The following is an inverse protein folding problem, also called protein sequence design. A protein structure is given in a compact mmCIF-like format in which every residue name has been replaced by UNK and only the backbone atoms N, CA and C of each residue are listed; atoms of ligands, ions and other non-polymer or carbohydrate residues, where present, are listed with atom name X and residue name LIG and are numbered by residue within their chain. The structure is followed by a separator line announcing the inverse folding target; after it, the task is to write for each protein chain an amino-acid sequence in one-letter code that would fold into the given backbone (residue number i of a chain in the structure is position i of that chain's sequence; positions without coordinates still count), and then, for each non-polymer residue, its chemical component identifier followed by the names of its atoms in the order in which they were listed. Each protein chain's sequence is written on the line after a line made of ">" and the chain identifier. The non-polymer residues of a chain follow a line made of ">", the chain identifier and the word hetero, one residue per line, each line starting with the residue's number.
data_IF_281062616882
#
_entry.id   IF_281062616882
#
_cell.length_a   1.000
_cell.length_b   1.000
_cell.length_c   1.000
_cell.angle_alpha   90.00
_cell.angle_beta   90.00
_cell.angle_gamma   90.00
#
_symmetry.space_group_name_H-M   'P 1'
#
loop_
_entity.id
_entity.type
_entity.pdbx_description
1 polymer ?
#
# COMPACT_ATOMS: atom_id res chain seq x y z
N UNK A 1 15.79 11.94 -2.05
CA UNK A 1 16.30 12.35 -2.93
C UNK A 1 16.63 12.12 -4.14
N UNK A 2 16.16 10.63 -4.48
CA UNK A 2 16.33 10.20 -6.07
C UNK A 2 14.74 9.68 -6.11
N UNK A 3 13.78 9.97 -5.72
CA UNK A 3 12.75 9.82 -6.25
C UNK A 3 12.11 11.44 -6.56
N UNK A 4 10.85 11.41 -7.60
CA UNK A 4 10.18 12.40 -8.16
C UNK A 4 8.30 11.89 -7.77
N UNK A 5 7.82 12.48 -7.41
CA UNK A 5 6.34 11.65 -7.28
C UNK A 5 5.53 12.06 -8.96
N UNK A 6 5.13 10.68 -9.24
CA UNK A 6 4.08 10.99 -10.09
C UNK A 6 5.27 10.59 -11.71
N UNK A 7 6.76 10.60 -11.46
CA UNK A 7 7.92 10.52 -12.50
C UNK A 7 8.61 9.09 -12.48
N UNK A 8 9.06 9.09 -11.08
CA UNK A 8 9.37 7.85 -10.78
C UNK A 8 11.15 8.30 -10.11
N UNK A 9 12.06 6.83 -10.47
CA UNK A 9 13.52 7.13 -10.20
C UNK A 9 14.27 8.71 -10.60
N UNK A 10 14.97 9.62 -10.41
CA UNK A 10 15.06 10.72 -11.02
C UNK A 10 16.91 9.67 -11.93
N UNK A 11 16.95 9.27 -12.01
CA UNK A 11 18.20 8.37 -12.70
C UNK A 11 18.02 6.50 -12.62
N UNK A 12 18.42 6.06 -14.15
CA UNK A 12 18.03 4.71 -13.97
C UNK A 12 18.31 3.44 -12.94
N UNK A 13 19.20 4.00 -12.58
CA UNK A 13 19.88 3.11 -10.86
C UNK A 13 19.23 3.31 -9.68
N UNK A 14 18.44 4.26 -9.77
CA UNK A 14 17.92 4.91 -8.16
C UNK A 14 17.12 4.13 -7.52
N UNK A 15 17.43 3.34 -6.75
CA UNK A 15 16.48 2.84 -5.58
C UNK A 15 15.65 3.61 -4.76
N UNK A 16 14.77 3.28 -5.20
CA UNK A 16 13.13 3.78 -4.75
C UNK A 16 12.54 3.06 -3.71
N UNK A 17 12.54 1.82 -4.42
CA UNK A 17 11.70 0.92 -3.38
C UNK A 17 11.45 1.24 -1.89
N UNK A 18 12.26 1.29 -0.99
CA UNK A 18 12.32 0.99 -0.02
C UNK A 18 11.32 1.88 0.98
N UNK A 19 11.62 3.31 -0.01
CA UNK A 19 11.08 4.66 -0.03
C UNK A 19 9.56 4.77 -0.17
N UNK A 20 9.16 3.96 -1.76
CA UNK A 20 7.77 4.12 -1.57
C UNK A 20 7.22 3.31 -0.66
N UNK A 21 8.00 2.13 -0.52
CA UNK A 21 7.29 1.19 0.28
C UNK A 21 6.66 1.81 1.80
N UNK A 22 7.67 2.74 2.07
CA UNK A 22 7.70 3.08 3.87
C UNK A 22 6.51 4.16 3.67
N UNK A 23 6.51 4.85 2.44
CA UNK A 23 4.78 6.06 2.13
C UNK A 23 3.96 5.74 1.61
N UNK A 24 4.10 4.11 1.80
CA UNK A 24 2.91 3.71 0.77
C UNK A 24 1.47 3.52 1.47
N UNK A 25 0.37 4.29 0.97
CA UNK A 25 -1.02 5.00 1.62
C UNK A 25 -1.35 3.63 2.28
N UNK A 26 -1.84 2.46 1.71
CA UNK A 26 -2.55 1.34 2.09
C UNK A 26 -1.83 0.34 3.08
N UNK A 27 -0.34 0.94 2.87
CA UNK A 27 0.51 -0.34 4.15
C UNK A 27 0.48 0.42 5.96
N UNK A 28 -0.56 0.00 6.25
CA UNK A 28 -1.38 0.24 7.43
C UNK A 28 -0.31 -0.33 8.84
N UNK A 29 0.00 -2.12 8.26
CA UNK A 29 0.20 -2.60 9.20
C UNK A 29 2.06 -3.13 8.99
N UNK A 30 2.96 -2.99 10.34
CA UNK A 30 3.94 -3.04 9.84
C UNK A 30 4.41 -4.28 11.03
N UNK A 31 5.34 -5.17 10.31
CA UNK A 31 6.18 -5.92 11.64
C UNK A 31 7.68 -6.33 11.49
N UNK A 32 8.84 -5.87 12.10
CA UNK A 32 10.03 -5.71 11.97
C UNK A 32 10.68 -6.65 13.14
N UNK A 33 11.79 -7.22 12.41
CA UNK A 33 12.58 -8.34 13.23
C UNK A 33 14.24 -7.90 13.21
N UNK A 34 15.16 -8.63 13.53
CA UNK A 34 16.38 -8.57 13.71
C UNK A 34 16.80 -10.25 13.76
N UNK A 35 17.50 -10.61 13.11
CA UNK A 35 18.31 -11.32 13.58
C UNK A 35 20.04 -11.39 13.62
N UNK A 36 20.81 -11.90 14.20
CA UNK A 36 22.18 -11.60 15.01
C UNK A 36 22.92 -13.16 14.26
N UNK A 37 23.59 -13.19 12.68
CA UNK A 37 24.62 -14.04 12.27
C UNK A 37 25.75 -14.09 11.95
N UNK A 38 26.52 -14.74 12.78
CA UNK A 38 27.76 -13.84 13.20
C UNK A 38 28.92 -14.63 12.13
N UNK A 39 27.99 -15.46 11.46
CA UNK A 39 29.01 -16.33 10.12
C UNK A 39 28.34 -16.02 8.40
N UNK A 40 27.58 -15.31 8.57
CA UNK A 40 27.17 -14.32 7.77
C UNK A 40 27.94 -13.41 7.10
N UNK A 41 27.66 -12.97 5.60
CA UNK A 41 28.14 -11.65 5.09
C UNK A 41 27.61 -10.70 6.40
N UNK A 42 26.31 -10.32 6.28
CA UNK A 42 25.35 -9.56 7.19
C UNK A 42 25.81 -9.86 8.70
N UNK A 43 26.13 -9.50 9.54
CA UNK A 43 26.20 -9.97 11.43
C UNK A 43 24.60 -9.83 11.58
N UNK A 44 24.22 -8.47 11.35
CA UNK A 44 22.74 -8.16 11.87
C UNK A 44 22.01 -7.88 10.61
N UNK A 45 21.30 -8.89 10.97
CA UNK A 45 20.09 -8.40 9.32
C UNK A 45 18.61 -7.92 10.06
N UNK A 46 17.96 -7.21 9.16
CA UNK A 46 16.84 -6.28 9.76
C UNK A 46 15.80 -6.46 8.80
N UNK A 47 14.66 -7.09 9.01
CA UNK A 47 13.55 -7.20 8.11
C UNK A 47 12.16 -6.33 8.61
N UNK A 48 11.50 -5.80 7.93
CA UNK A 48 10.40 -5.68 7.81
C UNK A 48 9.66 -5.92 6.71
N UNK A 49 8.74 -6.59 7.91
CA UNK A 49 7.10 -6.77 6.28
C UNK A 49 6.14 -5.82 6.45
N UNK A 50 5.44 -5.33 5.56
CA UNK A 50 4.27 -4.20 5.69
C UNK A 50 3.09 -4.82 4.53
N UNK A 51 1.72 -4.91 5.24
CA UNK A 51 0.54 -4.93 5.20
C UNK A 51 -0.52 -4.27 5.28
N UNK A 52 -1.26 -3.83 4.16
CA UNK A 52 -0.93 -4.67 2.46
C UNK A 52 0.23 -4.31 1.72
N UNK A 53 0.71 -5.39 1.57
CA UNK A 53 1.74 -5.19 0.69
C UNK A 53 1.86 -3.51 -0.42
N UNK A 54 2.98 -3.01 -0.42
CA UNK A 54 3.41 -2.07 -1.30
C UNK A 54 4.09 -1.61 -2.80
N UNK A 55 4.22 -1.11 -2.87
CA UNK A 55 4.75 -0.88 -4.37
C UNK A 55 4.03 -1.61 -5.88
N UNK A 56 3.05 -1.88 -5.56
CA UNK A 56 2.12 -2.05 -6.75
C UNK A 56 2.57 -1.55 -8.27
N UNK A 57 3.23 -2.64 -9.47
CA UNK A 57 3.78 -1.93 -10.48
C UNK A 57 2.97 -0.97 -11.71
N UNK A 58 1.60 -1.10 -11.23
CA UNK A 58 1.24 0.23 -11.96
C UNK A 58 1.02 1.36 -11.10
N UNK A 59 1.09 1.39 -9.86
CA UNK A 59 1.20 3.04 -9.20
C UNK A 59 2.51 3.02 -8.14
N UNK A 60 3.59 2.83 -8.51
CA UNK A 60 4.73 2.73 -7.46
C UNK A 60 5.56 3.68 -7.76
N UNK A 61 5.42 4.97 -8.63
CA UNK A 61 5.68 6.33 -8.81
C UNK A 61 4.75 7.26 -7.91
N UNK A 62 3.21 6.99 -8.02
CA UNK A 62 2.38 7.29 -6.74
C UNK A 62 2.00 6.40 -5.65
N UNK A 63 2.95 6.47 -4.59
CA UNK A 63 2.65 5.48 -3.48
C UNK A 63 1.91 6.10 -2.40
N UNK A 64 1.10 7.27 -2.93
CA UNK A 64 -0.32 8.06 -2.24
C UNK A 64 -1.04 8.87 -2.97
N UNK A 65 -1.89 9.54 -2.46
CA UNK A 65 -2.66 10.24 -3.97
C UNK A 65 -2.39 11.80 -3.43
N UNK A 66 -1.84 12.38 -4.31
CA UNK A 66 -1.48 13.71 -3.63
C UNK A 66 -2.43 14.74 -3.60
N UNK A 67 -2.66 15.81 -2.17
CA UNK A 67 -3.40 16.29 -1.95
C UNK A 67 -3.39 17.03 -0.61
N UNK A 68 -4.71 17.41 -0.08
CA UNK A 68 -4.63 18.14 1.38
C UNK A 68 -4.81 16.92 2.35
N UNK A 69 -3.63 16.38 3.44
CA UNK A 69 -4.19 15.88 4.37
C UNK A 69 -5.11 15.67 4.85
N UNK A 70 -5.55 13.77 4.97
CA UNK A 70 -6.75 13.28 5.45
C UNK A 70 -7.85 14.23 4.07
N UNK A 71 -7.37 14.40 3.20
CA UNK A 71 -8.58 14.76 2.21
C UNK A 71 -9.69 13.63 1.92
N UNK A 72 -9.36 12.24 1.97
CA UNK A 72 -9.56 10.91 1.81
C UNK A 72 -10.66 10.49 2.80
N UNK A 73 -9.79 11.42 4.20
CA UNK A 73 -10.87 10.35 5.45
C UNK A 73 -10.95 11.73 6.40
N UNK A 74 -12.11 12.73 6.23
CA UNK A 74 -11.91 13.60 6.62
C UNK A 74 -12.53 14.00 8.45
N UNK A 75 -13.04 12.57 8.52
CA UNK A 75 -13.70 11.72 9.42
C UNK A 75 -12.61 11.08 10.79
N UNK A 76 -11.65 10.58 9.98
CA UNK A 76 -10.62 9.30 10.51
C UNK A 76 -9.52 9.98 10.05
N UNK A 77 -9.36 11.06 10.90
CA UNK A 77 -8.06 12.01 10.57
C UNK A 77 -7.50 12.06 11.74
N UNK A 78 -5.83 11.68 12.22
CA UNK A 78 -4.89 11.60 13.48
C UNK A 78 -3.95 12.30 12.89
N UNK A 79 -3.22 13.56 13.02
CA UNK A 79 -2.36 14.32 12.54
C UNK A 79 -1.91 14.23 11.02
N UNK A 80 -2.99 14.27 10.17
CA UNK A 80 -2.68 14.29 9.02
C UNK A 80 -2.54 12.49 8.54
N UNK A 81 -2.49 11.37 9.10
CA UNK A 81 -2.83 10.53 8.55
C UNK A 81 -4.36 9.51 8.87
N UNK A 82 -4.99 8.72 7.91
CA UNK A 82 -5.79 8.20 7.90
C UNK A 82 -6.20 7.18 9.26
N UNK A 83 -6.98 6.66 9.55
CA UNK A 83 -6.82 6.07 10.80
C UNK A 83 -8.23 4.94 10.09
N UNK A 84 -8.89 5.13 9.42
CA UNK A 84 -9.76 4.21 8.83
C UNK A 84 -9.53 3.28 7.64
N UNK A 85 -8.65 2.64 7.99
CA UNK A 85 -7.75 1.92 7.15
C UNK A 85 -8.90 0.22 6.90
N UNK A 86 -9.02 -0.48 5.37
CA UNK A 86 -9.51 -1.43 5.08
C UNK A 86 -8.96 -2.78 5.66
N UNK A 87 -9.36 -4.04 6.10
CA UNK A 87 -8.81 -4.91 6.71
C UNK A 87 -9.32 -6.33 5.71
N UNK A 88 -9.63 -5.73 4.89
CA UNK A 88 -9.75 -6.74 3.52
C UNK A 88 -8.93 -5.95 2.22
N UNK A 89 -8.34 -7.18 1.45
CA UNK A 89 -7.65 -7.29 0.02
C UNK A 89 -8.31 -7.91 -0.99
N UNK A 90 -7.68 -6.31 -2.30
CA UNK A 90 -8.37 -7.06 -3.04
C UNK A 90 -7.31 -7.59 -3.78
N UNK A 91 -7.49 -9.14 -4.69
CA UNK A 91 -6.66 -9.78 -5.29
C UNK A 91 -6.55 -9.33 -6.46
N UNK A 92 -7.43 -8.54 -7.01
CA UNK A 92 -7.32 -7.96 -8.76
C UNK A 92 -7.18 -6.88 -8.45
N UNK A 93 -6.04 -5.91 -9.18
CA UNK A 93 -6.29 -4.47 -9.72
C UNK A 93 -7.17 -4.05 -9.93
N UNK A 94 -8.26 -4.04 -11.08
CA UNK A 94 -9.48 -3.53 -11.34
C UNK A 94 -10.71 -4.00 -10.69
N UNK A 95 -10.63 -4.54 -9.46
CA UNK A 95 -11.56 -5.09 -8.16
C UNK A 95 -12.64 -3.89 -8.46
N UNK A 96 -12.47 -2.66 -8.74
CA UNK A 96 -13.17 -1.43 -8.55
C UNK A 96 -14.43 -1.64 -9.69
N UNK A 97 -13.43 -1.72 -10.68
CA UNK A 97 -14.50 -2.10 -12.16
C UNK A 97 -15.33 -3.43 -12.41
N UNK A 98 -14.42 -4.20 -11.55
CA UNK A 98 -15.31 -5.67 -11.93
C UNK A 98 -16.52 -5.35 -10.69
N UNK A 99 -16.45 -4.61 -9.55
CA UNK A 99 -17.52 -4.33 -9.11
C UNK A 99 -18.37 -3.35 -9.70
N UNK A 100 -18.41 -2.35 -10.24
CA UNK A 100 -18.91 -1.76 -10.91
C UNK A 100 -19.80 -2.31 -12.00
N UNK A 101 -19.36 -3.52 -12.28
CA UNK A 101 -19.87 -4.11 -13.81
C UNK A 101 -20.99 -5.44 -13.39
N UNK A 102 -20.26 -5.95 -12.60
CA UNK A 102 -21.25 -7.34 -11.79
C UNK A 102 -21.80 -7.67 -10.27
N UNK A 103 -21.66 -6.33 -9.66
CA UNK A 103 -21.82 -6.49 -8.28
C UNK A 103 -21.00 -6.93 -7.51
N UNK A 104 -21.36 -6.91 -6.49
CA UNK A 104 -20.37 -7.40 -5.24
C UNK A 104 -21.22 -9.21 -4.69
N UNK A 105 -21.87 -9.85 -5.61
CA UNK A 105 -22.71 -10.84 -5.12
C UNK A 105 -21.62 -12.30 -6.23
N UNK A 106 -21.27 -11.60 -7.50
CA UNK A 106 -20.91 -12.02 -8.68
C UNK A 106 -19.61 -13.14 -7.86
N UNK A 107 -19.59 -14.15 -8.20
CA UNK A 107 -17.98 -15.31 -7.69
C UNK A 107 -17.08 -14.73 -7.42
N UNK A 108 -16.48 -13.88 -8.40
CA UNK A 108 -15.56 -13.59 -8.48
C UNK A 108 -15.16 -12.13 -7.74
N UNK A 109 -16.04 -11.27 -7.91
CA UNK A 109 -16.43 -10.48 -6.79
C UNK A 109 -16.26 -10.25 -5.64
N UNK A 110 -17.06 -11.47 -5.27
CA UNK A 110 -17.27 -11.88 -3.67
C UNK A 110 -16.05 -12.15 -2.91
N UNK A 111 -15.50 -13.20 -3.61
CA UNK A 111 -14.21 -14.09 -3.20
C UNK A 111 -12.56 -12.92 -2.92
N UNK A 112 -12.80 -12.71 -4.67
CA UNK A 112 -11.41 -11.69 -5.11
C UNK A 112 -11.70 -10.32 -4.67
N UNK A 113 -12.63 -9.78 -4.53
CA UNK A 113 -12.67 -8.03 -4.44
C UNK A 113 -13.06 -7.86 -3.12
N UNK A 114 -12.78 -8.05 -2.21
CA UNK A 114 -13.42 -7.64 -0.74
C UNK A 114 -13.12 -6.75 -0.27
N UNK A 115 -12.31 -5.99 -0.35
CA UNK A 115 -11.83 -4.49 0.11
C UNK A 115 -13.13 -4.06 -0.95
N UNK A 116 -13.15 -3.66 -2.38
CA UNK A 116 -13.60 -2.94 -3.27
C UNK A 116 -15.40 -3.39 -2.94
N UNK A 117 -15.61 -4.61 -2.44
CA UNK A 117 -16.81 -4.90 -1.34
C UNK A 117 -17.44 -4.69 -0.26
N UNK A 118 -16.21 -4.54 0.44
CA UNK A 118 -16.76 -4.36 2.39
C UNK A 118 -16.15 -3.30 2.79
N UNK A 119 -15.14 -2.53 2.00
CA UNK A 119 -14.40 -1.45 2.79
C UNK A 119 -14.91 0.29 1.77
N UNK A 120 -16.57 0.49 1.32
CA UNK A 120 -17.25 1.61 0.90
C UNK A 120 -16.47 2.91 1.51
N UNK A 121 -16.20 3.18 3.04
CA UNK A 121 -15.66 4.29 3.67
C UNK A 121 -14.58 4.48 4.28
N UNK A 122 -13.48 3.25 3.91
CA UNK A 122 -12.20 2.90 4.07
C UNK A 122 -11.38 2.78 2.98
N UNK A 123 -9.76 3.12 3.39
CA UNK A 123 -8.49 3.21 2.63
C UNK A 123 -8.44 1.90 2.26
N UNK A 124 -7.65 1.59 1.44
CA UNK A 124 -7.94 0.36 0.90
C UNK A 124 -7.10 0.66 -0.87
#
# INVERSE_FOLDING_TARGET
>A
KNFTYGVGPKYPEAVIGHYTQVAWYSSFLLGCGIAYCPRQRLTYNYVCQYCSAGNIASRKYTPYLEGKPCASCPNDCDDGLCTNSCRYEDVYSNCKDLKDQVGCKHPVTKDKCKASCKCSDKIY
#
